data_IF_915155805429
#
_entry.id   IF_915155805429
#
_cell.length_a   1.000
_cell.length_b   1.000
_cell.length_c   1.000
_cell.angle_alpha   90.00
_cell.angle_beta   90.00
_cell.angle_gamma   90.00
#
_symmetry.space_group_name_H-M   'P 1'
#
loop_
_entity.id
_entity.type
_entity.pdbx_description
1 polymer ?
#
# COMPACT_ATOMS: atom_id res chain seq x y z
N UNK A 1 18.20 26.81 15.93
CA UNK A 1 17.54 26.70 14.41
C UNK A 1 18.48 26.13 13.59
N UNK A 2 19.86 25.85 13.42
CA UNK A 2 20.67 24.79 12.77
C UNK A 2 20.41 23.51 13.49
N UNK A 3 20.65 23.30 14.97
CA UNK A 3 20.40 22.30 15.43
C UNK A 3 19.43 21.25 15.28
N UNK A 4 18.01 21.85 14.60
CA UNK A 4 17.23 20.77 13.99
C UNK A 4 17.35 20.68 12.63
N UNK A 5 17.88 21.13 11.88
CA UNK A 5 18.02 21.08 10.49
C UNK A 5 18.57 20.01 10.01
N UNK A 6 17.41 19.19 9.01
CA UNK A 6 18.11 17.80 8.66
C UNK A 6 18.64 17.75 7.68
N UNK A 7 20.07 16.88 8.00
CA UNK A 7 21.30 16.23 7.36
C UNK A 7 20.43 15.94 5.69
N UNK A 8 21.16 16.04 4.81
CA UNK A 8 21.20 15.56 3.37
C UNK A 8 20.61 14.23 3.41
N UNK A 9 21.60 13.05 4.20
CA UNK A 9 21.11 11.62 4.70
C UNK A 9 19.63 11.64 5.29
N UNK A 10 18.92 12.89 6.24
CA UNK A 10 17.89 12.59 6.64
C UNK A 10 16.75 12.66 5.56
N UNK A 11 17.22 14.11 4.87
CA UNK A 11 16.22 14.75 3.65
C UNK A 11 16.06 13.37 2.73
N UNK A 12 17.27 12.87 2.11
CA UNK A 12 16.95 12.06 1.63
C UNK A 12 15.99 10.79 1.62
N UNK A 13 15.87 10.40 3.02
CA UNK A 13 15.35 9.49 3.54
C UNK A 13 13.80 9.78 3.97
N UNK A 14 13.33 11.04 4.25
CA UNK A 14 12.26 11.56 4.29
C UNK A 14 11.68 11.64 2.83
N UNK A 15 12.36 11.98 1.73
CA UNK A 15 12.32 11.59 0.37
C UNK A 15 11.31 10.90 0.09
N UNK A 16 12.27 9.58 0.41
CA UNK A 16 11.95 8.39 0.51
C UNK A 16 10.62 7.70 1.02
N UNK A 17 10.34 8.04 2.10
CA UNK A 17 9.20 8.09 2.95
C UNK A 17 8.32 8.31 2.13
N UNK A 18 8.19 9.99 1.66
CA UNK A 18 7.29 10.43 1.04
C UNK A 18 6.46 9.66 0.03
N UNK A 19 7.68 9.02 -0.59
CA UNK A 19 7.30 7.85 -1.86
C UNK A 19 6.25 6.63 -1.12
N UNK A 20 6.42 6.40 -0.11
CA UNK A 20 5.76 5.15 0.26
C UNK A 20 4.60 5.59 1.08
N UNK A 21 4.75 6.75 1.31
CA UNK A 21 3.22 7.34 1.98
C UNK A 21 2.24 7.88 0.77
N UNK A 22 3.20 8.64 -0.10
CA UNK A 22 2.18 8.56 -1.56
C UNK A 22 1.20 7.69 -2.05
N UNK A 23 1.80 6.30 -1.65
CA UNK A 23 0.73 5.52 -2.89
C UNK A 23 -0.09 5.13 -1.70
N UNK A 24 -0.35 4.90 -0.11
CA UNK A 24 -1.45 4.97 0.55
C UNK A 24 -2.11 6.13 0.51
N UNK A 25 -1.47 7.26 0.02
CA UNK A 25 -2.32 8.56 -0.01
C UNK A 25 -3.23 8.11 -1.42
N UNK A 26 -2.82 7.39 -2.02
CA UNK A 26 -3.33 7.67 -3.30
C UNK A 26 -4.93 6.62 -3.04
N UNK A 27 -4.26 5.36 -2.20
CA UNK A 27 -5.54 4.46 -2.16
C UNK A 27 -6.44 5.08 -1.19
N UNK A 28 -6.05 5.70 -0.43
CA UNK A 28 -7.03 6.78 0.39
C UNK A 28 -7.66 7.73 -0.04
N UNK A 29 -7.44 8.02 -1.12
CA UNK A 29 -7.96 8.57 -2.03
C UNK A 29 -9.11 8.06 -2.81
N UNK A 30 -8.48 7.57 -3.37
CA UNK A 30 -9.30 6.06 -3.86
C UNK A 30 -10.40 5.94 -3.14
N UNK A 31 -10.36 5.56 -2.11
CA UNK A 31 -11.80 5.09 -1.20
C UNK A 31 -12.80 5.99 -0.39
N UNK A 32 -12.19 7.33 -0.79
CA UNK A 32 -12.71 8.26 -0.06
C UNK A 32 -13.47 8.82 -1.00
N UNK A 33 -13.96 8.54 -2.34
CA UNK A 33 -14.55 9.12 -3.15
C UNK A 33 -16.36 8.35 -2.81
N UNK A 34 -17.22 8.68 -3.13
CA UNK A 34 -19.22 8.40 -3.26
C UNK A 34 -18.83 7.17 -3.82
N UNK A 35 -17.81 6.39 -4.94
CA UNK A 35 -18.01 5.55 -6.19
C UNK A 35 -17.51 3.94 -5.77
N UNK A 36 -16.16 3.98 -4.87
CA UNK A 36 -15.38 2.99 -4.26
C UNK A 36 -16.57 1.74 -4.00
N UNK A 37 -16.69 0.57 -4.98
CA UNK A 37 -17.16 -0.61 -4.38
C UNK A 37 -16.47 -1.57 -3.55
N UNK A 38 -16.83 -2.30 -2.72
CA UNK A 38 -16.65 -3.39 -1.70
C UNK A 38 -15.76 -4.19 -2.36
N UNK A 39 -15.76 -4.35 -3.82
CA UNK A 39 -15.12 -5.10 -4.84
C UNK A 39 -13.58 -4.27 -5.27
N UNK A 40 -13.66 -3.42 -5.14
CA UNK A 40 -11.97 -2.67 -5.04
C UNK A 40 -10.77 -2.99 -4.86
N UNK A 41 -11.39 -2.97 -3.35
CA UNK A 41 -10.46 -3.50 -2.20
C UNK A 41 -9.57 -4.23 -2.61
N UNK A 42 -9.81 -5.63 -3.15
CA UNK A 42 -9.14 -6.60 -3.46
C UNK A 42 -7.72 -6.11 -4.63
N UNK A 43 -8.25 -5.21 -5.59
CA UNK A 43 -7.68 -4.90 -6.50
C UNK A 43 -6.34 -3.85 -5.95
N UNK A 44 -6.84 -3.01 -4.82
CA UNK A 44 -6.56 -1.83 -4.51
C UNK A 44 -5.39 -2.30 -3.57
N UNK A 45 -5.67 -3.57 -2.62
CA UNK A 45 -4.26 -4.20 -2.09
C UNK A 45 -3.46 -4.88 -2.68
N UNK A 46 -3.91 -5.52 -3.70
CA UNK A 46 -3.11 -6.32 -4.95
C UNK A 46 -1.75 -4.89 -5.46
N UNK A 47 -2.68 -4.35 -6.09
CA UNK A 47 -1.54 -2.98 -6.07
C UNK A 47 -0.73 -2.37 -4.79
N UNK A 48 -1.01 -2.17 -3.78
CA UNK A 48 0.12 -1.56 -2.95
C UNK A 48 1.07 -2.38 -2.08
N UNK A 49 0.57 -3.92 -2.32
CA UNK A 49 1.64 -4.58 -2.20
C UNK A 49 2.35 -4.81 -3.16
N UNK A 50 1.89 -5.38 -4.49
CA UNK A 50 3.13 -5.27 -5.38
C UNK A 50 3.71 -3.67 -5.38
N UNK A 51 3.50 -3.13 -4.86
CA UNK A 51 4.45 -1.63 -4.74
C UNK A 51 5.67 -1.95 -3.82
N UNK A 52 4.88 -2.33 -2.87
CA UNK A 52 6.17 -2.01 -1.25
C UNK A 52 6.80 -3.76 -1.98
N UNK A 53 6.58 -4.65 -2.34
CA UNK A 53 7.54 -5.29 -2.51
C UNK A 53 9.02 -5.28 -3.68
N UNK A 54 8.00 -4.20 -4.85
CA UNK A 54 9.40 -3.64 -5.44
C UNK A 54 9.95 -2.68 -4.98
N UNK A 55 9.88 -2.00 -3.77
CA UNK A 55 10.26 -0.63 -3.33
C UNK A 55 11.03 -1.58 -1.72
N UNK A 56 10.59 -2.87 -1.28
CA UNK A 56 11.76 -3.77 -0.61
C UNK A 56 13.12 -4.32 -1.17
N UNK A 57 12.78 -4.58 -3.02
CA UNK A 57 13.81 -5.30 -3.47
C UNK A 57 14.56 -4.26 -3.60
N UNK A 58 13.99 -2.82 -4.06
CA UNK A 58 15.35 -1.66 -4.49
C UNK A 58 16.26 -1.43 -3.60
N UNK A 59 17.54 -2.14 -4.17
CA UNK A 59 18.71 -1.51 -3.56
C UNK A 59 19.21 -0.23 -2.98
N UNK A 60 18.67 0.78 -3.78
CA UNK A 60 18.61 2.45 -3.87
C UNK A 60 17.78 2.79 -2.95
N UNK A 61 16.58 2.20 -2.24
CA UNK A 61 16.16 2.64 -1.51
C UNK A 61 17.39 2.74 0.29
N UNK A 62 16.76 3.03 0.98
CA UNK A 62 17.86 3.09 2.55
C UNK A 62 17.28 1.93 3.07
N UNK A 63 18.29 1.18 3.84
CA UNK A 63 17.75 0.31 4.60
C UNK A 63 16.83 0.29 5.78
N UNK A 64 16.97 1.18 6.03
CA UNK A 64 15.21 2.26 7.22
C UNK A 64 13.99 2.10 6.64
N UNK A 65 14.24 2.35 4.72
CA UNK A 65 12.58 2.21 4.50
C UNK A 65 12.37 1.32 3.51
N UNK A 66 13.21 0.42 3.68
CA UNK A 66 12.84 -1.27 3.08
C UNK A 66 12.58 -1.99 4.19
N UNK A 67 13.21 -1.78 6.03
CA UNK A 67 12.82 -2.47 6.74
C UNK A 67 11.25 -1.88 7.27
N UNK A 68 10.73 -0.39 7.25
CA UNK A 68 9.70 -0.07 7.61
C UNK A 68 8.24 -0.38 6.28
N UNK A 69 8.66 -0.60 5.32
CA UNK A 69 7.78 -0.99 3.95
C UNK A 69 7.38 -2.33 4.33
N UNK A 70 8.54 -3.92 4.33
CA UNK A 70 8.40 -4.86 4.98
C UNK A 70 7.51 -4.40 6.11
N UNK A 71 7.50 -4.07 7.33
CA UNK A 71 6.50 -3.83 8.37
C UNK A 71 5.54 -3.40 7.90
N UNK A 72 5.13 -2.45 7.30
CA UNK A 72 4.21 -1.83 6.76
C UNK A 72 3.15 -3.09 5.83
N UNK A 73 3.51 -3.64 5.16
CA UNK A 73 3.37 -4.60 4.56
C UNK A 73 2.61 -5.62 5.22
N UNK A 74 3.39 -6.08 6.05
CA UNK A 74 3.22 -7.30 7.35
C UNK A 74 1.77 -6.82 7.89
N UNK A 75 1.75 -5.30 8.08
CA UNK A 75 0.93 -4.93 8.98
C UNK A 75 -0.53 -4.93 8.14
N UNK A 76 -0.31 -4.30 6.94
CA UNK A 76 -2.18 -4.41 6.24
C UNK A 76 -2.15 -5.79 6.01
N UNK A 77 -1.27 -7.01 5.29
CA UNK A 77 -1.89 -8.23 5.40
C UNK A 77 -2.47 -8.86 6.90
N UNK A 78 -1.90 -8.42 7.71
CA UNK A 78 -2.97 -9.05 8.93
C UNK A 78 -4.19 -8.01 9.20
N UNK A 79 -4.20 -7.09 8.76
CA UNK A 79 -5.84 -6.48 8.62
C UNK A 79 -6.47 -7.09 7.96
N UNK A 80 -5.97 -6.75 6.46
CA UNK A 80 -7.25 -7.36 5.13
C UNK A 80 -6.97 -9.01 5.59
N UNK A 81 -6.37 -9.78 5.74
CA UNK A 81 -7.05 -11.07 6.04
C UNK A 81 -7.78 -11.40 7.18
N UNK A 82 -8.22 -10.23 8.35
CA UNK A 82 -9.50 -10.14 9.07
C UNK A 82 -11.05 -10.08 8.41
N UNK A 83 -10.52 -9.15 7.38
CA UNK A 83 -11.85 -8.63 6.25
C UNK A 83 -11.74 -8.99 4.80
N UNK A 84 -11.26 -10.24 5.14
CA UNK A 84 -10.98 -10.65 3.19
C UNK A 84 -12.20 -11.14 2.93
N UNK A 85 -13.30 -11.86 3.57
CA UNK A 85 -14.17 -13.07 3.40
C UNK A 85 -15.11 -12.05 2.93
N UNK A 86 -15.68 -10.60 3.14
CA UNK A 86 -16.42 -10.01 2.86
C UNK A 86 -16.30 -8.94 1.68
N UNK A 87 -14.94 -8.80 1.42
CA UNK A 87 -14.14 -8.59 0.06
C UNK A 87 -14.54 -9.17 -0.67
N UNK A 88 -13.84 -10.89 -0.52
CA UNK A 88 -14.21 -11.71 -1.90
C UNK A 88 -15.59 -12.15 -2.33
N UNK A 89 -16.37 -12.27 -1.03
CA UNK A 89 -17.98 -12.43 -1.82
C UNK A 89 -18.51 -11.34 -2.49
N UNK A 90 -18.37 -10.04 -2.26
CA UNK A 90 -18.14 -8.77 -3.09
C UNK A 90 -17.38 -8.59 -4.49
N UNK A 91 -16.27 -9.29 -4.37
CA UNK A 91 -15.67 -9.66 -5.84
C UNK A 91 -16.90 -10.71 -6.58
N UNK A 92 -16.66 -11.60 -6.22
CA UNK A 92 -17.82 -12.32 -6.56
C UNK A 92 -18.92 -12.52 -7.43
N UNK A 93 -19.88 -11.34 -6.46
CA UNK A 93 -21.11 -11.06 -6.70
C UNK A 93 -20.73 -9.78 -7.77
N UNK A 94 -19.17 -9.07 -8.15
CA UNK A 94 -19.39 -8.33 -8.96
C UNK A 94 -19.35 -8.79 -10.70
N UNK A 95 -20.71 -8.50 -11.60
CA UNK A 95 -20.76 -8.78 -12.76
C UNK A 95 -19.81 -8.88 -14.06
N UNK A 96 -18.62 -7.93 -13.59
CA UNK A 96 -17.20 -8.26 -14.73
C UNK A 96 -16.28 -9.02 -14.26
N UNK A 97 -15.92 -9.41 -12.76
CA UNK A 97 -15.05 -9.67 -12.07
C UNK A 97 -15.08 -11.47 -11.77
N UNK A 98 -16.28 -11.65 -11.38
CA UNK A 98 -16.90 -12.80 -10.75
C UNK A 98 -15.45 -13.96 -10.17
N UNK A 99 -15.24 -14.96 -10.67
CA UNK A 99 -14.03 -16.56 -10.25
C UNK A 99 -13.45 -15.63 -11.28
N UNK A 100 -13.15 -14.89 -12.09
CA UNK A 100 -11.86 -14.72 -13.30
C UNK A 100 -10.95 -14.15 -12.16
N UNK A 101 -10.88 -13.78 -11.28
CA UNK A 101 -9.99 -12.37 -10.76
C UNK A 101 -9.22 -13.53 -10.02
N UNK A 102 -9.80 -14.83 -9.53
CA UNK A 102 -9.26 -15.63 -8.01
C UNK A 102 -8.21 -16.75 -9.16
N UNK A 103 -8.22 -17.10 -10.26
CA UNK A 103 -7.92 -17.83 -11.46
C UNK A 103 -6.12 -18.02 -11.53
#
# INVERSE_FOLDING_TARGET
LSEFALSKGEWKIAEQLREVLSILKEATVFFSRSTPNLATVIPSMDYINNEFEKMIADINLDPAIRAAVSLARMTLNKYYSKTSDVYRIAMVLHPRHKLNYFK
#
